data_IF_038741630915
#
_entry.id   IF_038741630915
#
_cell.length_a   1.000
_cell.length_b   1.000
_cell.length_c   1.000
_cell.angle_alpha   90.00
_cell.angle_beta   90.00
_cell.angle_gamma   90.00
#
_symmetry.space_group_name_H-M   'P 1'
#
loop_
_entity.id
_entity.type
_entity.pdbx_description
1 polymer ?
#
# COMPACT_ATOMS: atom_id res chain seq x y z
N UNK A 1 39.27 -9.73 -24.55
CA UNK A 1 39.02 -10.76 -23.94
C UNK A 1 39.69 -11.32 -22.93
N UNK A 2 40.11 -10.79 -21.73
CA UNK A 2 41.51 -10.89 -21.53
C UNK A 2 41.64 -11.88 -20.05
N UNK A 3 40.77 -12.64 -19.75
CA UNK A 3 40.20 -13.76 -19.22
C UNK A 3 40.79 -15.25 -20.07
N UNK A 4 40.65 -15.62 -20.93
CA UNK A 4 40.33 -16.70 -21.31
C UNK A 4 41.93 -16.72 -22.40
N UNK A 5 42.45 -17.56 -22.80
CA UNK A 5 43.19 -18.38 -23.97
C UNK A 5 43.41 -19.47 -24.52
N UNK A 6 43.85 -19.81 -25.42
CA UNK A 6 43.87 -21.29 -26.19
C UNK A 6 44.52 -22.43 -25.09
N UNK A 7 43.96 -22.99 -24.43
CA UNK A 7 43.87 -24.29 -23.65
C UNK A 7 45.25 -25.34 -23.89
N UNK A 8 45.67 -25.04 -25.03
CA UNK A 8 46.58 -25.86 -25.53
C UNK A 8 47.99 -24.96 -26.03
N UNK A 9 47.97 -24.26 -26.60
CA UNK A 9 49.53 -23.15 -26.76
C UNK A 9 49.68 -22.05 -26.18
N UNK A 10 48.30 -21.88 -24.99
CA UNK A 10 48.49 -20.83 -24.54
C UNK A 10 48.90 -19.08 -24.74
N UNK A 11 47.87 -19.32 -26.06
CA UNK A 11 48.13 -17.84 -27.00
C UNK A 11 46.87 -17.25 -26.50
N UNK A 12 46.99 -15.79 -25.97
CA UNK A 12 46.36 -14.70 -26.01
C UNK A 12 45.67 -13.47 -27.19
N UNK A 13 46.81 -13.67 -27.90
CA UNK A 13 46.63 -13.61 -29.27
C UNK A 13 46.54 -14.06 -30.91
N UNK A 14 45.94 -13.70 -31.70
CA UNK A 14 45.46 -14.41 -32.84
C UNK A 14 44.04 -15.34 -32.86
N UNK A 15 44.16 -15.51 -34.23
CA UNK A 15 42.44 -15.88 -34.66
C UNK A 15 41.72 -16.41 -33.40
N UNK A 16 40.28 -16.31 -34.15
CA UNK A 16 39.18 -16.36 -34.13
C UNK A 16 38.89 -17.90 -32.86
N UNK A 17 38.54 -17.79 -31.73
CA UNK A 17 38.72 -18.98 -30.76
C UNK A 17 37.54 -19.70 -30.87
N UNK A 18 37.59 -20.89 -30.35
CA UNK A 18 36.63 -21.88 -30.31
C UNK A 18 36.43 -22.82 -28.62
N UNK A 19 34.67 -22.88 -28.59
CA UNK A 19 35.04 -23.72 -27.37
C UNK A 19 34.35 -25.46 -28.00
N UNK A 20 35.51 -25.97 -27.11
CA UNK A 20 34.97 -27.54 -27.80
C UNK A 20 33.49 -27.96 -26.47
N UNK A 21 32.72 -29.53 -26.52
CA UNK A 21 31.90 -29.42 -26.16
C UNK A 21 32.50 -30.28 -24.45
N UNK A 22 33.71 -30.07 -24.64
CA UNK A 22 34.10 -30.60 -23.31
C UNK A 22 34.53 -29.35 -22.41
N UNK A 23 34.55 -28.02 -22.93
CA UNK A 23 34.60 -26.75 -21.81
C UNK A 23 36.15 -26.18 -22.36
N UNK A 24 36.82 -27.04 -23.44
CA UNK A 24 38.24 -26.60 -23.49
C UNK A 24 37.88 -25.47 -24.53
N UNK A 25 38.73 -23.79 -24.29
CA UNK A 25 38.79 -22.95 -25.16
C UNK A 25 39.93 -23.25 -26.47
N UNK A 26 40.12 -23.20 -27.40
CA UNK A 26 41.23 -23.62 -28.47
C UNK A 26 41.33 -22.13 -29.61
N UNK A 27 42.39 -21.74 -29.85
CA UNK A 27 42.73 -20.87 -30.97
C UNK A 27 42.39 -21.78 -32.57
N UNK A 28 41.85 -21.11 -33.29
CA UNK A 28 41.97 -22.06 -34.76
C UNK A 28 43.19 -22.85 -35.30
N UNK A 29 44.45 -22.48 -34.81
CA UNK A 29 45.17 -23.35 -35.89
C UNK A 29 45.62 -24.04 -34.65
N UNK A 30 44.66 -24.60 -33.43
CA UNK A 30 45.16 -25.91 -32.28
C UNK A 30 44.00 -26.53 -32.99
N UNK A 31 43.09 -26.34 -33.92
CA UNK A 31 41.84 -27.37 -34.04
C UNK A 31 42.30 -27.91 -35.57
N UNK A 32 43.02 -29.06 -34.74
CA UNK A 32 43.16 -29.72 -36.60
C UNK A 32 42.29 -30.91 -36.76
N UNK A 33 41.25 -31.51 -36.10
CA UNK A 33 40.47 -32.23 -36.15
C UNK A 33 39.22 -32.38 -34.87
N UNK A 34 37.82 -33.18 -35.25
CA UNK A 34 36.79 -33.42 -34.18
C UNK A 34 37.61 -33.63 -32.93
N UNK A 35 38.87 -34.38 -32.45
CA UNK A 35 39.52 -34.64 -31.46
C UNK A 35 39.93 -33.37 -31.12
N UNK A 36 39.75 -32.97 -29.35
CA UNK A 36 40.04 -31.75 -28.33
C UNK A 36 41.75 -32.24 -28.43
N UNK A 37 42.46 -30.88 -28.69
CA UNK A 37 43.91 -30.79 -28.19
C UNK A 37 43.75 -31.11 -27.06
N UNK A 38 43.65 -30.61 -25.62
CA UNK A 38 43.68 -30.53 -24.86
C UNK A 38 43.51 -31.89 -23.73
N UNK A 39 42.27 -32.61 -23.98
CA UNK A 39 41.94 -33.77 -23.41
C UNK A 39 41.75 -34.93 -24.25
N UNK A 40 41.90 -34.93 -25.49
CA UNK A 40 41.60 -35.83 -26.63
C UNK A 40 40.68 -36.58 -26.88
N UNK A 41 39.68 -35.70 -25.95
CA UNK A 41 37.72 -36.54 -26.59
C UNK A 41 37.40 -35.97 -27.76
N UNK A 42 36.57 -36.68 -28.26
CA UNK A 42 35.73 -36.29 -29.83
C UNK A 42 34.77 -35.34 -29.56
N UNK A 43 35.36 -33.68 -29.97
CA UNK A 43 34.43 -32.68 -29.48
C UNK A 43 33.95 -32.14 -30.72
N UNK A 44 32.92 -31.58 -30.31
CA UNK A 44 32.52 -29.94 -31.56
C UNK A 44 32.42 -29.17 -31.35
N UNK A 45 33.06 -27.77 -31.71
CA UNK A 45 33.42 -26.72 -31.85
C UNK A 45 32.87 -25.77 -31.96
N UNK A 46 32.46 -24.82 -31.16
CA UNK A 46 31.21 -23.83 -31.30
C UNK A 46 32.28 -22.63 -30.97
N UNK A 47 32.09 -21.82 -32.17
CA UNK A 47 33.37 -20.24 -32.66
C UNK A 47 32.86 -19.15 -31.39
N UNK A 48 33.85 -18.79 -30.82
CA UNK A 48 33.61 -18.01 -29.86
C UNK A 48 33.51 -16.26 -30.71
N UNK A 49 32.23 -15.85 -30.83
CA UNK A 49 31.90 -14.94 -31.71
C UNK A 49 30.96 -14.12 -31.15
N UNK A 50 30.43 -12.58 -31.88
CA UNK A 50 29.92 -11.77 -31.31
C UNK A 50 27.82 -11.98 -31.65
N UNK A 51 28.06 -13.44 -32.72
CA UNK A 51 26.62 -13.67 -33.48
C UNK A 51 26.08 -15.21 -32.64
N UNK A 52 27.08 -15.54 -31.43
CA UNK A 52 26.72 -16.57 -30.46
C UNK A 52 25.18 -16.36 -29.75
N UNK A 53 24.53 -17.33 -29.90
CA UNK A 53 23.04 -17.29 -29.01
C UNK A 53 23.44 -16.72 -27.43
N UNK A 54 22.03 -15.61 -27.13
CA UNK A 54 22.38 -14.77 -25.74
C UNK A 54 23.04 -15.91 -24.55
N UNK A 55 21.96 -17.13 -24.59
CA UNK A 55 22.36 -17.91 -23.67
C UNK A 55 23.81 -18.52 -23.63
N UNK A 56 24.78 -18.75 -24.93
CA UNK A 56 25.88 -18.93 -25.09
C UNK A 56 26.83 -17.89 -24.52
N UNK A 57 26.40 -17.16 -24.78
CA UNK A 57 27.59 -15.23 -24.82
C UNK A 57 27.84 -15.36 -23.53
N UNK A 58 26.45 -15.22 -22.54
CA UNK A 58 26.55 -14.87 -21.29
C UNK A 58 28.22 -15.89 -20.26
N UNK A 59 28.60 -16.92 -20.81
CA UNK A 59 29.84 -17.70 -20.26
C UNK A 59 30.81 -17.05 -20.63
N UNK A 60 31.06 -16.21 -21.76
CA UNK A 60 32.13 -14.83 -21.77
C UNK A 60 32.11 -13.73 -21.90
N UNK A 61 30.90 -13.19 -21.05
CA UNK A 61 30.47 -11.94 -20.00
C UNK A 61 31.68 -11.40 -19.25
N UNK A 62 31.51 -10.44 -18.91
CA UNK A 62 32.15 -10.04 -17.48
C UNK A 62 31.53 -10.36 -16.49
N UNK A 63 31.65 -11.27 -15.56
CA UNK A 63 30.75 -11.67 -14.46
C UNK A 63 30.40 -10.05 -13.75
N UNK A 64 31.36 -9.20 -13.43
CA UNK A 64 31.13 -7.72 -12.87
C UNK A 64 29.84 -7.35 -13.44
N UNK A 65 30.14 -7.40 -14.52
CA UNK A 65 28.84 -6.27 -15.45
C UNK A 65 27.75 -7.13 -15.34
N UNK A 66 27.56 -8.76 -15.78
CA UNK A 66 26.58 -9.07 -15.21
C UNK A 66 25.90 -8.87 -14.33
N UNK A 67 26.24 -8.58 -12.77
CA UNK A 67 26.16 -8.55 -11.30
C UNK A 67 25.43 -7.00 -11.66
N UNK A 68 26.35 -6.11 -12.19
CA UNK A 68 26.06 -4.81 -11.61
C UNK A 68 24.66 -4.48 -12.52
N UNK A 69 24.20 -4.89 -13.80
CA UNK A 69 23.57 -5.29 -14.90
C UNK A 69 21.74 -5.60 -14.21
N UNK A 70 21.56 -6.87 -13.25
CA UNK A 70 20.61 -7.65 -12.59
C UNK A 70 20.70 -7.09 -11.32
N UNK A 71 21.51 -6.52 -10.95
CA UNK A 71 21.20 -5.38 -9.70
C UNK A 71 20.22 -4.37 -9.82
N UNK A 72 20.70 -3.47 -10.88
CA UNK A 72 20.39 -2.09 -11.17
C UNK A 72 18.88 -2.59 -11.73
N UNK A 73 18.41 -3.93 -12.57
CA UNK A 73 17.28 -4.61 -12.66
C UNK A 73 16.16 -4.50 -11.26
N UNK A 74 16.70 -4.99 -10.69
CA UNK A 74 16.07 -5.56 -9.51
C UNK A 74 15.99 -3.97 -8.20
N UNK A 75 16.56 -3.20 -8.09
CA UNK A 75 16.86 -2.03 -8.05
C UNK A 75 15.72 -1.32 -8.78
N UNK A 76 15.32 -1.34 -9.79
CA UNK A 76 14.16 -0.50 -10.44
C UNK A 76 13.15 -1.27 -10.11
N UNK A 77 13.28 -2.74 -9.84
CA UNK A 77 11.53 -3.31 -9.49
C UNK A 77 10.96 -2.98 -8.07
N UNK A 78 12.00 -2.39 -7.55
CA UNK A 78 12.18 -2.65 -5.95
C UNK A 78 11.76 -1.74 -6.14
N UNK A 79 12.17 -0.42 -6.09
CA UNK A 79 11.64 1.07 -6.52
C UNK A 79 10.15 1.58 -7.03
N UNK A 80 9.65 0.29 -7.91
CA UNK A 80 8.86 0.58 -8.41
C UNK A 80 7.54 0.15 -7.40
N UNK A 81 7.70 -1.08 -6.27
CA UNK A 81 7.02 -1.86 -5.75
C UNK A 81 6.93 -0.68 -4.12
N UNK A 82 8.21 -0.17 -3.99
CA UNK A 82 8.17 1.18 -2.65
C UNK A 82 7.25 2.06 -3.32
N UNK A 83 7.04 2.57 -3.96
CA UNK A 83 5.97 3.56 -4.35
C UNK A 83 4.58 3.38 -4.86
N UNK A 84 5.06 1.84 -5.17
CA UNK A 84 3.03 1.88 -5.01
C UNK A 84 2.83 1.55 -3.30
N UNK A 85 3.43 1.12 -2.30
CA UNK A 85 3.23 0.89 -1.03
C UNK A 85 2.97 2.47 -0.19
N UNK A 86 3.82 3.36 -0.96
CA UNK A 86 3.56 4.85 -0.64
C UNK A 86 2.64 5.49 -0.83
N UNK A 87 1.73 5.09 -2.07
CA UNK A 87 0.82 5.67 -2.55
C UNK A 87 -0.48 5.01 -1.85
N UNK A 88 -0.24 4.18 -1.46
CA UNK A 88 -1.43 3.20 -0.65
C UNK A 88 -1.32 4.05 0.75
N UNK A 89 -0.11 3.57 1.92
CA UNK A 89 0.19 4.52 2.74
C UNK A 89 -0.87 5.72 2.80
N UNK A 90 -0.22 7.01 1.76
CA UNK A 90 -0.75 8.04 1.55
C UNK A 90 -2.25 8.58 1.60
N UNK A 91 -3.30 7.00 0.46
CA UNK A 91 -3.97 7.08 0.29
C UNK A 91 -5.03 7.03 1.85
N UNK A 92 -4.44 6.06 2.83
CA UNK A 92 -5.37 5.67 4.02
C UNK A 92 -4.86 7.08 4.86
N UNK A 93 -3.40 7.36 4.96
CA UNK A 93 -3.23 8.74 5.81
C UNK A 93 -4.45 9.59 5.27
N UNK A 94 -4.48 10.17 3.94
CA UNK A 94 -5.30 11.40 3.98
C UNK A 94 -6.92 11.01 4.15
N UNK A 95 -7.08 9.79 3.91
CA UNK A 95 -8.66 9.17 4.25
C UNK A 95 -8.99 9.11 6.24
N UNK A 96 -7.81 8.28 7.21
CA UNK A 96 -7.81 9.12 8.28
C UNK A 96 -7.86 10.59 8.70
N UNK A 97 -7.31 11.56 7.89
CA UNK A 97 -7.48 13.19 8.32
C UNK A 97 -8.44 13.21 7.93
N UNK A 98 -9.18 13.04 6.98
CA UNK A 98 -10.66 13.50 6.40
C UNK A 98 -11.84 12.95 7.74
N UNK A 99 -11.44 11.67 8.32
CA UNK A 99 -12.57 11.14 9.02
C UNK A 99 -12.43 11.79 10.24
N UNK A 100 -11.51 12.05 11.02
CA UNK A 100 -11.05 12.53 12.06
C UNK A 100 -11.80 14.18 11.85
N UNK A 101 -11.24 14.77 11.04
CA UNK A 101 -12.11 16.04 10.85
C UNK A 101 -13.39 15.99 11.22
N UNK A 102 -14.40 15.09 10.18
CA UNK A 102 -15.55 14.81 10.07
C UNK A 102 -16.25 14.63 11.26
N UNK A 103 -15.25 13.47 12.16
CA UNK A 103 -15.95 13.19 13.54
C UNK A 103 -16.03 14.23 14.51
N UNK A 104 -15.19 15.56 14.80
CA UNK A 104 -14.78 16.26 15.12
C UNK A 104 -16.38 17.25 14.69
N UNK A 105 -16.55 17.71 13.87
CA UNK A 105 -17.17 18.27 13.30
C UNK A 105 -18.94 17.72 13.63
N UNK A 106 -19.26 16.51 13.66
CA UNK A 106 -20.10 15.82 14.16
C UNK A 106 -20.29 15.74 15.77
N UNK A 107 -19.21 15.69 16.01
CA UNK A 107 -18.91 16.27 17.79
C UNK A 107 -19.37 17.45 18.27
N UNK A 108 -18.93 18.41 17.63
CA UNK A 108 -19.05 20.09 18.04
C UNK A 108 -20.66 20.07 17.60
N UNK A 109 -21.31 19.72 16.80
CA UNK A 109 -22.63 19.75 16.25
C UNK A 109 -23.41 19.00 17.20
N UNK A 110 -22.91 17.59 17.33
CA UNK A 110 -23.71 17.17 18.97
C UNK A 110 -24.05 17.87 19.79
N UNK A 111 -22.86 18.31 20.31
CA UNK A 111 -22.74 19.40 21.31
C UNK A 111 -23.34 20.67 21.43
N UNK A 112 -23.67 21.19 20.70
CA UNK A 112 -24.68 22.74 19.92
C UNK A 112 -25.53 22.04 20.65
N UNK A 113 -26.35 21.09 19.31
CA UNK A 113 -27.57 20.84 19.49
C UNK A 113 -28.08 20.26 20.98
N UNK A 114 -27.04 19.32 21.84
CA UNK A 114 -27.31 19.16 22.98
C UNK A 114 -27.40 20.24 24.08
N UNK A 115 -27.09 21.65 23.62
CA UNK A 115 -26.81 22.62 24.78
C UNK A 115 -28.20 23.26 23.92
N UNK A 116 -29.07 23.57 22.67
CA UNK A 116 -30.20 24.11 22.73
C UNK A 116 -30.78 23.43 23.44
N UNK A 117 -31.03 22.13 23.41
CA UNK A 117 -32.85 20.94 24.12
C UNK A 117 -32.01 21.52 25.74
N UNK A 118 -31.23 21.37 26.09
CA UNK A 118 -31.16 21.78 27.21
C UNK A 118 -31.80 22.96 28.17
N UNK A 119 -31.76 24.12 27.24
CA UNK A 119 -32.05 25.40 26.95
C UNK A 119 -33.58 25.43 26.98
N UNK A 120 -34.03 24.67 25.85
CA UNK A 120 -35.29 25.08 25.86
C UNK A 120 -36.29 23.83 26.74
N UNK A 121 -35.22 22.85 27.20
CA UNK A 121 -36.25 22.08 28.39
C UNK A 121 -36.43 22.78 29.50
N UNK A 122 -35.03 23.30 30.05
CA UNK A 122 -35.46 24.39 30.90
C UNK A 122 -36.58 25.60 30.88
N UNK A 123 -36.67 25.40 29.89
CA UNK A 123 -37.27 27.12 29.96
C UNK A 123 -39.22 25.95 29.47
N UNK A 124 -39.18 25.24 28.89
CA UNK A 124 -40.30 24.56 28.90
C UNK A 124 -40.68 24.20 30.22
N UNK A 125 -40.11 23.94 31.52
CA UNK A 125 -39.56 23.34 32.73
C UNK A 125 -40.15 24.54 33.41
N UNK A 126 -40.16 25.99 32.94
CA UNK A 126 -40.82 26.74 34.16
C UNK A 126 -41.65 26.94 33.39
N UNK A 127 -42.35 27.20 31.98
CA UNK A 127 -43.40 27.60 31.74
C UNK A 127 -44.65 26.54 32.33
N UNK A 128 -44.01 25.09 32.10
CA UNK A 128 -45.23 24.12 33.09
C UNK A 128 -44.99 24.37 34.73
N UNK A 129 -44.25 25.04 35.34
CA UNK A 129 -44.36 25.30 36.82
C UNK A 129 -45.48 26.55 37.18
N UNK A 130 -45.48 27.85 36.02
CA UNK A 130 -46.27 28.59 36.21
C UNK A 130 -47.61 28.05 35.89
N UNK A 131 -47.93 27.99 34.66
CA UNK A 131 -49.00 27.06 34.38
C UNK A 131 -49.63 26.05 35.51
N UNK A 132 -49.04 25.70 36.06
CA UNK A 132 -49.46 24.48 37.29
C UNK A 132 -49.89 25.54 38.17
N UNK A 133 -49.48 26.38 38.62
CA UNK A 133 -49.43 27.52 39.88
C UNK A 133 -50.68 28.15 39.54
N UNK A 134 -51.09 28.35 38.18
CA UNK A 134 -52.17 29.30 37.40
C UNK A 134 -53.41 28.21 37.34
N UNK A 135 -52.90 27.01 37.25
CA UNK A 135 -54.80 26.26 37.15
C UNK A 135 -54.31 25.72 38.42
N UNK A 136 -53.73 25.43 39.77
CA UNK A 136 -54.59 25.90 40.94
C UNK A 136 -54.48 26.70 41.77
N UNK A 137 -54.39 27.95 41.34
CA UNK A 137 -55.09 29.61 41.82
C UNK A 137 -56.77 29.33 41.30
N UNK A 138 -56.66 29.48 40.27
CA UNK A 138 -58.03 28.84 39.34
C UNK A 138 -59.14 27.83 39.56
N UNK A 139 -58.47 27.31 40.46
CA UNK A 139 -59.01 25.61 40.89
C UNK A 139 -59.34 25.99 42.46
N UNK A 140 -59.07 26.89 43.24
CA UNK A 140 -59.07 27.48 44.76
C UNK A 140 -60.86 27.78 44.96
N UNK A 141 -61.18 28.97 44.02
CA UNK A 141 -62.68 29.75 44.39
C UNK A 141 -63.83 28.25 43.96
N UNK A 142 -62.99 27.60 42.92
CA UNK A 142 -64.58 26.08 42.47
C UNK A 142 -64.14 25.07 43.88
N UNK A 143 -63.41 25.14 44.61
CA UNK A 143 -62.82 24.33 45.38
C UNK A 143 -64.44 24.96 46.66
N UNK A 144 -64.02 26.03 47.01
CA UNK A 144 -64.81 27.04 48.00
C UNK A 144 -66.13 26.83 47.82
N UNK A 145 -66.64 27.28 46.86
CA UNK A 145 -68.05 27.00 45.96
C UNK A 145 -68.49 25.90 46.86
N UNK A 146 -68.09 24.43 46.56
CA UNK A 146 -68.35 23.29 46.51
C UNK A 146 -68.60 22.65 48.20
N UNK A 147 -68.19 23.72 49.17
CA UNK A 147 -68.57 24.01 50.39
C UNK A 147 -69.40 24.43 51.32
N UNK A 148 -70.30 25.11 50.66
CA UNK A 148 -71.44 25.75 51.20
C UNK A 148 -72.58 25.14 50.79
N UNK A 149 -73.01 24.25 51.90
CA UNK A 149 -74.68 23.84 51.99
C UNK A 149 -75.42 24.80 52.31
N UNK A 150 -76.23 25.66 51.46
CA UNK A 150 -76.99 26.69 51.68
C UNK A 150 -78.28 25.70 51.34
N UNK A 151 -79.07 25.55 52.60
CA UNK A 151 -80.69 24.57 53.21
C UNK A 151 -81.33 25.92 52.41
N UNK A 152 -82.46 25.02 51.57
CA UNK A 152 -83.79 25.78 51.68
C UNK A 152 -84.45 27.32 51.55
N UNK A 153 -85.40 27.64 51.09
CA UNK A 153 -86.86 27.40 50.78
C UNK A 153 -87.74 27.63 49.78
N UNK A 154 -88.52 26.57 49.25
CA UNK A 154 -89.18 26.65 48.35
C UNK A 154 -90.63 27.12 49.27
N UNK A 155 -91.50 28.42 48.72
CA UNK A 155 -93.15 28.42 49.02
C UNK A 155 -93.87 29.38 48.08
N UNK A 156 -94.47 29.04 47.12
CA UNK A 156 -95.88 28.70 46.93
C UNK A 156 -96.79 29.11 46.19
#
# INVERSE_FOLDING_TARGET
>A
MDWFHCNQCFTRRGPLFAVSSCGHVCCEACIKSKQCSVCGASCRYLPITDEMKPQEKVFFKDPVKLIQSELQHISQIALFQRTQMERVAAHFKHRSVELERRLKEVAEQGYRQLSELKRENAALKKQLSELKRETAELKKPLSQRRVSPGQFQTDG
#
